data_IF_745106397208
#
_entry.id   IF_745106397208
#
_cell.length_a   1.000
_cell.length_b   1.000
_cell.length_c   1.000
_cell.angle_alpha   90.00
_cell.angle_beta   90.00
_cell.angle_gamma   90.00
#
_symmetry.space_group_name_H-M   'P 1'
#
loop_
_entity.id
_entity.type
_entity.pdbx_description
1 polymer ?
#
# COMPACT_ATOMS: atom_id res chain seq x y z
N UNK A 1 26.78 4.14 15.01
CA UNK A 1 26.40 4.41 16.14
C UNK A 1 24.79 4.52 16.29
N UNK A 2 24.32 3.69 17.05
CA UNK A 2 22.68 4.61 16.60
C UNK A 2 22.79 6.04 17.84
N UNK A 3 21.73 6.57 17.12
CA UNK A 3 21.68 7.96 17.87
C UNK A 3 20.32 7.72 18.42
N UNK A 4 20.36 8.48 20.08
CA UNK A 4 19.68 8.39 21.29
C UNK A 4 19.17 9.93 21.49
N UNK A 5 17.99 10.29 21.54
CA UNK A 5 17.29 10.97 22.58
C UNK A 5 16.75 10.59 23.80
N UNK A 6 17.40 11.72 24.58
CA UNK A 6 17.13 11.54 26.12
C UNK A 6 15.50 12.74 26.60
N UNK A 7 14.48 11.85 27.24
CA UNK A 7 13.45 12.13 27.74
C UNK A 7 13.43 12.33 29.19
N UNK A 8 13.35 13.41 29.76
CA UNK A 8 13.55 13.20 31.46
C UNK A 8 11.79 13.55 31.54
N UNK A 9 11.49 12.54 32.73
CA UNK A 9 10.33 12.47 33.52
C UNK A 9 10.37 12.25 34.94
N UNK A 10 9.59 12.95 35.59
CA UNK A 10 9.83 12.86 37.02
C UNK A 10 11.43 13.30 37.72
N UNK A 11 12.00 13.56 37.14
CA UNK A 11 13.29 13.56 37.02
C UNK A 11 14.51 12.08 36.71
N UNK A 12 13.73 11.45 36.32
CA UNK A 12 14.77 10.43 35.49
C UNK A 12 14.35 10.74 34.25
N UNK A 13 15.88 9.99 33.65
CA UNK A 13 16.32 9.90 32.25
C UNK A 13 16.27 8.72 31.35
N UNK A 14 15.50 8.81 30.34
CA UNK A 14 15.11 7.63 29.77
C UNK A 14 15.91 7.85 28.09
N UNK A 15 16.58 7.00 27.52
CA UNK A 15 17.11 7.28 26.64
C UNK A 15 15.85 5.89 25.59
N UNK A 16 15.46 7.14 24.22
CA UNK A 16 14.93 6.51 23.11
C UNK A 16 15.51 6.72 21.93
N UNK A 17 15.57 5.59 21.23
CA UNK A 17 16.24 5.30 19.74
C UNK A 17 15.59 6.16 18.83
N UNK A 18 16.24 6.69 18.08
CA UNK A 18 16.02 7.97 17.12
C UNK A 18 16.42 6.71 15.82
N UNK A 19 15.15 6.69 14.81
CA UNK A 19 15.35 6.13 13.27
C UNK A 19 15.05 7.27 12.28
N UNK A 20 16.41 7.10 11.44
CA UNK A 20 16.43 8.31 10.30
C UNK A 20 16.09 7.12 9.20
N UNK A 21 15.11 7.71 8.63
CA UNK A 21 14.34 7.62 6.99
C UNK A 21 15.51 7.85 5.88
N UNK A 22 15.60 7.09 5.09
CA UNK A 22 16.01 7.20 3.19
C UNK A 22 16.36 9.17 3.04
N UNK A 23 15.32 9.86 3.00
CA UNK A 23 14.72 11.10 2.74
C UNK A 23 15.42 11.93 3.92
N UNK A 24 16.13 11.44 5.37
CA UNK A 24 16.51 12.11 6.76
C UNK A 24 15.45 12.48 7.53
N UNK A 25 14.38 12.22 7.43
CA UNK A 25 13.18 12.04 7.92
C UNK A 25 13.49 11.64 9.27
N UNK A 26 13.59 11.67 10.71
CA UNK A 26 13.80 11.41 12.13
C UNK A 26 12.52 11.45 12.97
N UNK A 27 12.50 9.91 13.61
CA UNK A 27 11.62 9.80 14.09
C UNK A 27 12.30 9.22 15.20
N UNK A 28 11.42 9.35 16.62
CA UNK A 28 11.77 8.85 18.00
C UNK A 28 10.88 7.20 18.20
N UNK A 29 11.75 6.32 18.31
CA UNK A 29 10.97 5.56 18.96
C UNK A 29 10.59 5.52 20.63
N UNK A 30 9.37 5.14 20.41
CA UNK A 30 8.91 5.48 21.80
C UNK A 30 7.92 4.23 21.99
N UNK A 31 8.06 2.90 21.15
CA UNK A 31 7.53 1.74 21.14
C UNK A 31 7.78 1.27 22.79
N UNK A 32 8.71 1.45 23.82
CA UNK A 32 9.03 1.10 24.83
C UNK A 32 8.34 1.94 25.75
N UNK A 33 8.56 3.31 25.60
CA UNK A 33 8.41 3.97 26.51
C UNK A 33 6.65 3.96 27.75
N UNK A 34 6.10 3.56 27.59
CA UNK A 34 5.01 3.07 28.28
C UNK A 34 4.91 1.92 29.18
N UNK A 35 6.17 1.24 28.53
CA UNK A 35 6.38 -0.08 29.58
C UNK A 35 7.73 0.19 30.38
N UNK A 36 8.05 1.52 30.37
CA UNK A 36 9.21 2.25 31.19
C UNK A 36 8.83 3.20 32.07
N UNK A 37 7.80 3.69 31.77
CA UNK A 37 7.20 5.45 32.40
C UNK A 37 5.98 5.10 32.56
N UNK A 38 4.94 4.26 32.14
CA UNK A 38 3.90 4.44 32.17
C UNK A 38 3.33 5.06 31.75
N UNK A 39 3.89 6.30 30.91
CA UNK A 39 3.11 7.42 30.31
C UNK A 39 2.85 6.98 28.71
N UNK A 40 2.47 7.87 28.00
CA UNK A 40 2.17 7.54 26.57
C UNK A 40 1.97 9.13 26.24
N UNK A 41 2.24 9.14 24.59
CA UNK A 41 1.86 10.53 23.51
C UNK A 41 0.62 10.13 23.20
N UNK A 42 0.63 11.75 23.36
CA UNK A 42 -0.95 12.01 22.53
C UNK A 42 -0.75 13.05 21.00
N UNK A 43 -0.92 12.46 20.43
CA UNK A 43 -1.13 13.48 18.94
C UNK A 43 -2.17 13.26 18.36
N UNK A 44 -3.79 14.34 18.49
CA UNK A 44 -4.58 14.11 18.13
C UNK A 44 -4.76 14.67 16.08
N UNK A 45 -4.90 13.23 15.46
CA UNK A 45 -4.90 13.71 13.98
C UNK A 45 -3.81 13.18 13.31
N UNK A 46 -2.31 12.20 13.96
CA UNK A 46 -1.44 11.91 13.75
C UNK A 46 -0.54 13.04 12.89
N UNK A 47 -0.42 14.32 13.46
CA UNK A 47 0.47 15.25 13.02
C UNK A 47 1.63 15.15 13.03
N UNK A 48 2.20 14.83 14.05
CA UNK A 48 3.57 14.58 14.52
C UNK A 48 3.89 13.50 14.81
N UNK A 49 3.38 12.26 14.42
CA UNK A 49 3.86 11.18 15.03
C UNK A 49 3.41 9.56 13.89
N UNK A 50 4.59 9.58 14.14
CA UNK A 50 4.98 8.37 12.73
C UNK A 50 3.93 6.81 13.38
N UNK A 51 2.98 6.70 12.30
CA UNK A 51 2.48 5.25 12.98
C UNK A 51 3.03 3.92 12.14
N UNK A 52 4.02 4.09 11.41
CA UNK A 52 4.69 3.08 10.50
C UNK A 52 5.38 3.38 9.72
N UNK A 53 6.72 2.03 9.64
CA UNK A 53 7.39 2.96 8.33
C UNK A 53 7.33 2.11 6.90
N UNK A 54 7.01 3.21 5.86
CA UNK A 54 6.98 2.51 4.00
C UNK A 54 7.97 2.69 3.71
N UNK A 55 8.78 1.66 2.94
CA UNK A 55 9.86 1.48 1.62
C UNK A 55 8.97 1.70 0.75
N UNK A 56 7.77 2.24 0.18
CA UNK A 56 6.81 2.22 -0.88
C UNK A 56 7.11 3.85 -1.46
N UNK A 57 5.99 4.52 -0.76
CA UNK A 57 6.11 6.24 -0.82
C UNK A 57 6.81 7.01 0.12
N UNK A 58 7.15 8.29 -0.22
CA UNK A 58 7.88 9.68 0.52
C UNK A 58 7.07 10.61 0.27
N UNK A 59 6.30 10.98 1.15
CA UNK A 59 5.83 12.40 0.32
C UNK A 59 5.76 13.51 1.48
N UNK A 60 6.44 14.39 0.83
CA UNK A 60 6.44 15.99 1.80
C UNK A 60 5.82 17.00 1.27
N UNK A 61 4.37 17.20 1.96
CA UNK A 61 3.38 18.18 1.20
C UNK A 61 3.85 19.01 1.82
N UNK A 62 4.31 19.76 2.26
CA UNK A 62 5.29 21.58 2.53
C UNK A 62 5.87 21.46 1.37
N UNK A 63 7.22 20.23 0.86
CA UNK A 63 7.51 21.14 -0.22
C UNK A 63 6.54 20.81 -1.56
N UNK A 64 5.52 19.70 -1.52
CA UNK A 64 5.17 19.25 -2.85
C UNK A 64 5.67 17.80 -3.50
N UNK A 65 6.95 17.21 -2.92
CA UNK A 65 7.61 16.14 -2.83
C UNK A 65 6.62 14.56 -3.02
N UNK A 66 6.64 13.96 -4.15
CA UNK A 66 5.87 12.67 -4.15
C UNK A 66 6.88 11.96 -4.88
N UNK A 67 7.48 10.49 -3.69
CA UNK A 67 8.49 9.62 -4.55
C UNK A 67 7.60 8.19 -4.49
N UNK A 68 7.73 7.19 -5.21
CA UNK A 68 7.63 6.08 -5.43
C UNK A 68 8.45 4.98 -5.68
N UNK A 69 9.06 4.21 -4.46
CA UNK A 69 10.15 3.51 -4.08
C UNK A 69 11.52 4.15 -4.57
N UNK A 70 11.25 5.69 -4.25
CA UNK A 70 12.93 6.42 -4.29
C UNK A 70 12.60 7.11 -5.89
N UNK A 71 11.11 6.76 -6.99
CA UNK A 71 11.45 7.19 -8.04
C UNK A 71 10.45 9.00 -8.33
N UNK A 72 10.89 10.08 -8.25
CA UNK A 72 10.18 11.08 -8.89
C UNK A 72 8.54 10.80 -9.27
N UNK A 73 7.33 11.27 -8.41
CA UNK A 73 6.35 11.39 -9.15
C UNK A 73 5.88 11.83 -10.35
N UNK A 74 6.80 13.06 -10.82
CA UNK A 74 6.35 13.68 -12.50
C UNK A 74 7.75 12.37 -13.47
N UNK A 75 8.18 11.81 -13.23
CA UNK A 75 9.77 10.87 -14.11
C UNK A 75 8.54 9.94 -14.17
N UNK A 76 7.82 9.61 -13.19
CA UNK A 76 6.91 8.23 -13.61
C UNK A 76 5.50 8.69 -13.90
N UNK A 77 5.17 9.71 -14.03
CA UNK A 77 3.96 9.91 -14.89
C UNK A 77 4.07 10.96 -16.26
N UNK A 78 5.25 11.54 -16.57
CA UNK A 78 5.95 11.03 -18.33
C UNK A 78 6.32 10.27 -18.20
N UNK A 79 6.98 8.97 -17.88
CA UNK A 79 7.57 8.46 -19.28
C UNK A 79 7.09 6.60 -18.55
N UNK A 80 6.40 6.16 -17.32
CA UNK A 80 5.59 5.21 -17.34
C UNK A 80 4.03 4.59 -17.18
N UNK A 81 4.07 4.04 -17.95
CA UNK A 81 2.50 3.17 -18.33
C UNK A 81 2.19 3.05 -16.72
N UNK A 82 0.97 2.77 -16.41
CA UNK A 82 0.11 2.82 -15.46
C UNK A 82 0.73 1.01 -14.98
N UNK A 83 0.77 0.47 -15.63
CA UNK A 83 0.94 -1.10 -15.27
C UNK A 83 2.64 -1.24 -14.57
N UNK A 84 3.35 -0.28 -15.33
CA UNK A 84 4.49 -0.54 -15.09
C UNK A 84 4.90 -0.01 -13.71
N UNK A 85 3.93 1.37 -13.34
CA UNK A 85 4.00 1.83 -12.01
C UNK A 85 3.26 1.31 -11.08
N UNK A 86 2.28 0.06 -11.16
CA UNK A 86 1.63 -1.29 -10.78
C UNK A 86 3.09 -2.22 -10.20
N UNK A 87 3.68 -2.76 -11.56
CA UNK A 87 4.91 -3.10 -10.83
C UNK A 87 6.04 -2.75 -9.90
N UNK A 88 6.34 -1.60 -10.28
CA UNK A 88 7.06 -0.99 -9.44
C UNK A 88 6.66 -0.48 -7.97
N UNK A 89 5.53 -0.52 -7.75
CA UNK A 89 4.91 -0.46 -6.52
C UNK A 89 4.62 -2.11 -5.71
N UNK A 90 4.25 -2.97 -6.53
CA UNK A 90 4.38 -4.09 -6.11
C UNK A 90 5.65 -5.15 -5.74
N UNK A 91 6.46 -4.73 -6.80
CA UNK A 91 7.74 -5.37 -6.46
C UNK A 91 9.27 -4.76 -6.44
N UNK A 92 8.74 -3.46 -6.19
CA UNK A 92 9.79 -2.43 -5.55
C UNK A 92 10.76 -2.07 -6.83
N UNK A 93 10.99 -1.95 -7.90
CA UNK A 93 11.79 -2.18 -8.91
C UNK A 93 11.02 -2.04 -10.74
N UNK A 94 11.64 -0.89 -11.05
CA UNK A 94 10.80 -1.13 -12.39
C UNK A 94 11.44 -2.01 -13.01
N UNK A 95 10.32 -2.75 -13.91
CA UNK A 95 10.09 -4.15 -14.47
C UNK A 95 11.12 -4.27 -15.68
N UNK A 96 11.94 -5.05 -16.19
CA UNK A 96 12.49 -5.24 -17.30
C UNK A 96 11.52 -5.47 -19.05
N UNK A 97 11.81 -5.16 -19.71
CA UNK A 97 10.93 -5.47 -20.79
C UNK A 97 10.13 -6.86 -20.92
N UNK A 98 11.18 -7.79 -20.69
CA UNK A 98 10.41 -9.44 -20.52
C UNK A 98 9.96 -9.24 -19.50
N UNK A 99 10.01 -8.87 -18.47
CA UNK A 99 8.98 -8.96 -17.15
C UNK A 99 7.72 -8.14 -17.37
N UNK A 100 7.83 -6.91 -17.86
CA UNK A 100 6.77 -6.06 -18.09
C UNK A 100 5.68 -6.71 -19.10
N UNK A 101 6.31 -7.49 -20.37
CA UNK A 101 5.44 -8.13 -21.11
C UNK A 101 4.97 -9.28 -20.60
N UNK A 102 5.69 -10.15 -19.69
CA UNK A 102 5.21 -11.43 -18.87
C UNK A 102 3.61 -11.05 -18.05
N UNK A 103 3.75 -9.37 -17.61
CA UNK A 103 3.41 -9.13 -15.95
C UNK A 103 2.05 -8.57 -17.31
N UNK A 104 2.16 -7.80 -17.94
CA UNK A 104 0.84 -7.40 -19.23
C UNK A 104 0.01 -8.47 -19.47
N UNK A 105 0.76 -9.76 -19.87
CA UNK A 105 0.27 -10.39 -20.37
C UNK A 105 -0.77 -11.35 -19.49
N UNK A 106 0.17 -11.63 -18.33
CA UNK A 106 -0.56 -12.45 -17.36
C UNK A 106 -2.16 -11.63 -16.90
N UNK A 107 -1.91 -9.90 -16.77
CA UNK A 107 -3.14 -9.35 -16.11
C UNK A 107 -3.77 -9.43 -17.38
N UNK A 108 -3.69 -9.49 -18.87
CA UNK A 108 -4.85 -9.39 -19.54
C UNK A 108 -5.38 -10.84 -19.68
N UNK A 109 -4.69 -12.02 -19.45
CA UNK A 109 -5.64 -13.36 -18.99
C UNK A 109 -6.13 -13.18 -18.27
N UNK A 110 -6.72 -12.59 -17.02
CA UNK A 110 -6.93 -12.43 -15.79
C UNK A 110 -8.68 -11.30 -15.77
N UNK A 111 -8.36 -10.71 -17.10
CA UNK A 111 -9.62 -9.63 -17.50
C UNK A 111 -11.25 -10.02 -17.95
N UNK A 112 -11.03 -11.72 -17.96
CA UNK A 112 -12.56 -11.90 -17.59
C UNK A 112 -13.09 -12.66 -16.28
N UNK A 113 -14.34 -11.50 -16.24
CA UNK A 113 -15.19 -11.97 -15.04
C UNK A 113 -15.80 -13.16 -15.07
N UNK A 114 -16.17 -13.57 -13.96
CA UNK A 114 -16.94 -15.10 -13.85
C UNK A 114 -19.05 -14.56 -14.28
N UNK A 115 -19.08 -15.45 -15.18
CA UNK A 115 -20.40 -14.88 -16.48
C UNK A 115 -21.55 -14.50 -14.51
N UNK A 116 -21.87 -15.56 -13.55
CA UNK A 116 -22.27 -14.88 -12.61
C UNK A 116 -22.13 -13.52 -11.51
N UNK A 117 -21.22 -12.93 -11.52
CA UNK A 117 -20.85 -11.69 -11.78
C UNK A 117 -21.82 -10.66 -12.70
N UNK A 118 -21.99 -11.08 -13.72
CA UNK A 118 -22.82 -9.75 -14.88
C UNK A 118 -24.01 -9.82 -13.93
N UNK A 119 -24.48 -11.19 -13.59
CA UNK A 119 -25.65 -10.80 -12.61
C UNK A 119 -26.21 -9.64 -11.41
N UNK A 120 -24.89 -10.18 -10.82
CA UNK A 120 -24.54 -8.96 -9.67
C UNK A 120 -24.21 -7.63 -9.53
N UNK A 121 -24.25 -7.66 -11.09
CA UNK A 121 -24.15 -6.41 -11.30
C UNK A 121 -25.35 -5.37 -11.75
N UNK A 122 -26.07 -6.15 -12.46
CA UNK A 122 -27.29 -5.73 -13.59
C UNK A 122 -28.29 -5.45 -12.66
N UNK A 123 -28.05 -6.19 -11.30
CA UNK A 123 -28.75 -5.54 -9.90
C UNK A 123 -28.67 -4.27 -9.40
N UNK A 124 -28.03 -3.51 -9.93
CA UNK A 124 -27.46 -2.69 -9.30
C UNK A 124 -28.73 -1.23 -9.77
N UNK A 125 -29.14 -0.85 -8.97
CA UNK A 125 -29.47 0.80 -9.42
C UNK A 125 -28.44 1.66 -10.54
N UNK A 126 -29.30 2.07 -11.68
CA UNK A 126 -28.48 2.89 -12.28
C UNK A 126 -27.99 4.26 -12.23
N UNK A 127 -28.16 5.07 -10.87
CA UNK A 127 -28.28 5.76 -10.08
C UNK A 127 -27.17 5.43 -8.97
N UNK A 128 -26.07 4.13 -8.70
CA UNK A 128 -25.75 3.65 -7.43
C UNK A 128 -24.18 4.44 -7.50
N UNK A 129 -23.43 5.21 -6.42
CA UNK A 129 -22.11 5.31 -6.99
C UNK A 129 -21.20 4.10 -7.74
N UNK A 130 -20.54 4.16 -8.37
CA UNK A 130 -19.57 3.50 -8.76
C UNK A 130 -18.55 2.57 -7.85
N UNK A 131 -18.51 3.48 -6.73
CA UNK A 131 -17.22 3.51 -5.50
C UNK A 131 -18.19 2.04 -4.46
N UNK A 132 -19.51 2.42 -4.63
CA UNK A 132 -20.05 1.55 -3.80
C UNK A 132 -20.33 0.09 -4.57
N UNK A 133 -20.36 0.07 -5.91
CA UNK A 133 -20.43 -0.86 -6.62
C UNK A 133 -19.00 -1.71 -6.46
N UNK A 134 -17.41 -1.00 -6.88
CA UNK A 134 -16.95 -1.69 -6.91
C UNK A 134 -16.81 -2.30 -5.57
N UNK A 135 -16.57 -1.37 -4.43
CA UNK A 135 -16.66 -2.16 -3.16
C UNK A 135 -17.18 -3.80 -2.82
N UNK A 136 -18.32 -3.72 -3.31
CA UNK A 136 -19.36 -4.96 -3.05
C UNK A 136 -18.87 -5.70 -3.72
N UNK A 137 -18.48 -5.80 -5.48
CA UNK A 137 -17.69 -6.19 -6.63
C UNK A 137 -16.20 -6.87 -5.75
N UNK A 138 -15.45 -6.34 -5.46
CA UNK A 138 -14.49 -6.83 -4.75
C UNK A 138 -14.95 -7.63 -3.58
N UNK A 139 -15.63 -7.55 -2.49
CA UNK A 139 -15.67 -8.41 -1.99
C UNK A 139 -15.97 -9.76 -2.36
N UNK A 140 -17.66 -9.23 -3.39
CA UNK A 140 -18.23 -10.52 -4.33
C UNK A 140 -17.43 -11.42 -4.87
N UNK A 141 -15.99 -10.56 -5.29
CA UNK A 141 -15.25 -11.54 -5.97
C UNK A 141 -14.45 -13.25 -4.92
N UNK A 142 -14.05 -12.42 -4.22
CA UNK A 142 -14.06 -13.45 -2.79
C UNK A 142 -14.94 -14.74 -3.04
N UNK A 143 -15.48 -14.91 -3.34
CA UNK A 143 -16.76 -16.15 -3.19
C UNK A 143 -16.56 -16.94 -4.48
N UNK A 144 -16.00 -16.28 -5.82
CA UNK A 144 -15.64 -16.93 -6.74
C UNK A 144 -14.15 -17.77 -6.71
N UNK A 145 -13.45 -16.70 -5.69
CA UNK A 145 -11.56 -17.58 -5.76
C UNK A 145 -11.84 -17.88 -4.12
N UNK A 146 -12.52 -18.77 -3.51
CA UNK A 146 -11.86 -19.21 -2.38
C UNK A 146 -10.59 -19.71 -1.73
N UNK A 147 -10.05 -19.84 -2.61
CA UNK A 147 -8.28 -19.99 -2.33
C UNK A 147 -7.93 -18.50 -1.79
N UNK A 148 -8.57 -17.97 -1.83
CA UNK A 148 -8.06 -16.18 -1.84
C UNK A 148 -8.18 -15.93 -0.24
N UNK A 149 -8.76 -16.57 0.09
CA UNK A 149 -9.18 -16.13 2.13
C UNK A 149 -8.51 -17.66 2.50
N UNK A 150 -7.93 -18.51 2.31
CA UNK A 150 -6.98 -19.16 2.51
C UNK A 150 -5.96 -18.35 3.58
N UNK A 151 -5.39 -18.57 5.20
CA UNK A 151 -4.96 -17.78 5.43
C UNK A 151 -3.27 -17.81 5.54
N UNK A 152 -3.07 -19.57 4.97
CA UNK A 152 -1.29 -19.57 4.55
C UNK A 152 -1.52 -19.89 3.40
N UNK A 153 -1.06 -18.75 2.18
CA UNK A 153 -1.03 -19.00 0.64
C UNK A 153 0.12 -18.89 0.52
N UNK A 154 0.95 -19.07 -0.63
CA UNK A 154 2.17 -19.49 -0.90
C UNK A 154 2.61 -17.79 -1.75
N UNK A 155 3.36 -17.36 -1.93
CA UNK A 155 3.70 -16.00 -2.62
C UNK A 155 3.32 -16.02 -3.90
N UNK A 156 3.32 -17.42 -4.83
CA UNK A 156 2.81 -17.38 -6.00
C UNK A 156 1.29 -17.57 -5.76
N UNK A 157 0.42 -17.92 -5.09
CA UNK A 157 -1.05 -16.93 -4.92
C UNK A 157 -1.51 -16.09 -4.35
N UNK A 158 -0.45 -15.24 -3.73
CA UNK A 158 -0.80 -14.01 -3.39
C UNK A 158 -0.45 -12.74 -5.00
N UNK A 159 0.41 -13.71 -5.45
CA UNK A 159 0.87 -12.53 -6.92
C UNK A 159 -0.17 -12.92 -7.97
N UNK A 160 -0.71 -13.87 -7.76
CA UNK A 160 -1.64 -14.33 -8.80
C UNK A 160 -3.35 -13.29 -8.30
N UNK A 161 -3.45 -13.55 -7.27
CA UNK A 161 -4.66 -12.73 -6.39
C UNK A 161 -4.33 -11.21 -6.98
N UNK A 162 -3.17 -11.20 -6.93
CA UNK A 162 -2.57 -9.45 -6.60
C UNK A 162 -3.16 -9.02 -8.53
N UNK A 163 -2.52 -10.11 -9.09
CA UNK A 163 -2.74 -9.46 -10.73
C UNK A 163 -4.49 -9.81 -11.36
N UNK A 164 -4.77 -10.94 -10.31
CA UNK A 164 -6.66 -10.87 -10.50
C UNK A 164 -7.53 -9.28 -10.11
N UNK A 165 -6.76 -9.33 -9.23
CA UNK A 165 -7.43 -7.68 -8.59
C UNK A 165 -7.29 -6.71 -9.65
N UNK A 166 -6.10 -6.66 -10.18
CA UNK A 166 -5.49 -5.38 -10.79
C UNK A 166 -6.44 -5.58 -12.03
N UNK A 167 -6.89 -6.90 -12.55
CA UNK A 167 -7.22 -7.08 -14.19
C UNK A 167 -9.11 -6.55 -13.74
N UNK A 168 -9.34 -7.02 -12.71
CA UNK A 168 -11.06 -7.00 -12.57
C UNK A 168 -11.42 -5.57 -11.90
N UNK A 169 -10.54 -4.83 -11.56
CA UNK A 169 -10.67 -3.60 -10.93
C UNK A 169 -10.99 -2.52 -11.68
N UNK A 170 -9.87 -2.77 -13.19
CA UNK A 170 -9.71 -1.62 -13.72
C UNK A 170 -10.54 -1.52 -15.15
N UNK A 171 -10.79 -2.73 -15.42
CA UNK A 171 -11.72 -3.13 -16.72
C UNK A 171 -13.08 -2.74 -16.27
N UNK A 172 -13.66 -3.04 -15.12
CA UNK A 172 -14.91 -2.66 -15.09
C UNK A 172 -15.89 -1.83 -14.52
N UNK A 173 -15.10 -0.44 -13.98
CA UNK A 173 -15.08 1.26 -13.91
C UNK A 173 -14.63 1.74 -14.70
#
# INVERSE_FOLDING_TARGET
MSKTVQLVIDNKTYELPVIEGSENEKAIDISKLRAQTGYITLDTGYKNTGATKSGITFLDGEKGILSYRGYPIEQLAEKADFLEVCYLLIYGELPSNTEFSSFKENITHHTLIHEDMRIFLDAYPTKAHPMGILSAAVCTLSTFYPESQKQNRSDEAIDLTIQRLLALSLIHI
#
